data_IF_780378387081
#
_entry.id   IF_780378387081
#
_cell.length_a   1.000
_cell.length_b   1.000
_cell.length_c   1.000
_cell.angle_alpha   90.00
_cell.angle_beta   90.00
_cell.angle_gamma   90.00
#
_symmetry.space_group_name_H-M   'P 1'
#
loop_
_entity.id
_entity.type
_entity.pdbx_description
1 polymer ?
#
# COMPACT_ATOMS: atom_id res chain seq x y z
N UNK A 1 -10.00 -4.75 13.06
CA UNK A 1 -9.78 -4.85 11.62
C UNK A 1 -9.25 -3.27 11.65
N UNK A 2 -7.97 -3.11 11.59
CA UNK A 2 -7.31 -1.32 11.05
C UNK A 2 -6.91 -1.72 9.45
N UNK A 3 -7.41 -1.04 8.94
CA UNK A 3 -7.25 -0.48 7.10
C UNK A 3 -6.66 0.80 6.72
N UNK A 4 -5.50 0.70 6.23
CA UNK A 4 -4.58 1.86 5.71
C UNK A 4 -5.20 2.01 4.49
N UNK A 5 -5.01 2.80 3.69
CA UNK A 5 -5.02 3.61 2.49
C UNK A 5 -4.12 4.78 1.89
N UNK A 6 -3.60 3.98 0.95
CA UNK A 6 -2.45 5.46 0.41
C UNK A 6 -2.93 5.65 -0.76
N UNK A 7 -3.45 6.90 -1.34
CA UNK A 7 -3.63 7.31 -2.91
C UNK A 7 -2.17 7.73 -3.58
N UNK A 8 -2.02 7.78 -4.26
CA UNK A 8 -0.75 7.90 -5.22
C UNK A 8 -1.10 8.57 -6.64
N UNK A 9 -1.01 9.69 -6.84
CA UNK A 9 -0.91 10.19 -8.42
C UNK A 9 0.29 10.02 -8.78
N UNK A 10 0.16 9.14 -10.08
CA UNK A 10 0.92 8.27 -10.71
C UNK A 10 1.00 8.88 -12.09
N UNK A 11 1.70 10.00 -13.14
CA UNK A 11 1.16 9.82 -14.58
C UNK A 11 1.35 8.65 -15.04
N UNK A 12 0.27 9.25 -16.21
CA UNK A 12 0.21 7.98 -17.57
C UNK A 12 1.42 7.27 -17.62
N UNK A 13 2.44 8.62 -18.28
CA UNK A 13 3.53 8.15 -18.59
C UNK A 13 4.81 7.30 -18.30
N UNK A 14 4.28 7.11 -16.59
CA UNK A 14 4.73 6.19 -15.48
C UNK A 14 3.89 5.21 -15.25
N UNK A 15 3.10 4.97 -15.30
CA UNK A 15 2.04 3.77 -14.84
C UNK A 15 2.53 2.16 -14.97
N UNK A 16 2.95 1.92 -16.11
CA UNK A 16 3.42 0.86 -16.13
C UNK A 16 4.76 0.78 -15.10
N UNK A 17 5.59 1.36 -15.12
CA UNK A 17 6.78 1.28 -14.44
C UNK A 17 6.62 1.38 -12.93
N UNK A 18 5.66 2.29 -12.65
CA UNK A 18 5.43 2.11 -11.17
C UNK A 18 4.83 1.09 -10.78
N UNK A 19 3.72 0.56 -11.44
CA UNK A 19 3.15 -1.03 -11.09
C UNK A 19 4.18 -1.73 -11.22
N UNK A 20 4.74 -2.29 -11.66
CA UNK A 20 6.28 -3.15 -11.96
C UNK A 20 6.97 -3.04 -10.39
N UNK A 21 7.39 -1.70 -10.21
CA UNK A 21 8.04 -1.47 -8.93
C UNK A 21 7.11 -1.76 -7.59
N UNK A 22 6.02 -1.49 -7.62
CA UNK A 22 5.57 -1.24 -6.41
C UNK A 22 5.08 -2.71 -6.14
N UNK A 23 4.35 -3.95 -7.31
CA UNK A 23 3.76 -4.73 -7.11
C UNK A 23 5.74 -5.51 -6.59
N UNK A 24 6.99 -5.80 -7.35
CA UNK A 24 7.87 -6.06 -6.82
C UNK A 24 7.98 -5.43 -5.42
N UNK A 25 8.15 -4.26 -5.09
CA UNK A 25 7.92 -3.84 -3.16
C UNK A 25 7.62 -5.13 -2.50
N UNK A 26 6.03 -5.26 -3.19
CA UNK A 26 4.74 -6.11 -2.47
C UNK A 26 5.68 -7.76 -1.83
N UNK A 27 6.60 -8.14 -2.52
CA UNK A 27 6.91 -9.38 -2.06
C UNK A 27 7.54 -9.31 -0.84
N UNK A 28 7.72 -8.41 -0.11
CA UNK A 28 8.63 -8.22 1.70
C UNK A 28 7.48 -7.85 2.63
N UNK A 29 6.09 -7.94 1.67
CA UNK A 29 4.96 -8.21 2.83
C UNK A 29 4.41 -9.36 3.02
N UNK A 30 4.87 -10.63 2.55
CA UNK A 30 5.10 -12.17 3.03
C UNK A 30 5.17 -11.71 4.48
N UNK A 31 4.30 -12.87 5.39
CA UNK A 31 4.67 -13.24 6.66
C UNK A 31 4.13 -11.82 7.54
N UNK A 32 4.27 -10.79 7.14
CA UNK A 32 3.93 -9.89 8.37
C UNK A 32 2.96 -10.12 8.87
N UNK A 33 3.18 -9.81 10.66
CA UNK A 33 1.99 -10.18 11.99
C UNK A 33 1.06 -9.49 11.79
N UNK A 34 -0.08 -10.04 11.81
CA UNK A 34 -1.59 -8.91 11.55
C UNK A 34 -2.34 -8.88 10.15
N UNK A 35 -1.32 -8.63 9.20
CA UNK A 35 -1.63 -8.34 7.81
C UNK A 35 -2.43 -9.35 7.24
N UNK A 36 -3.72 -9.50 6.72
CA UNK A 36 -4.40 -10.15 6.70
C UNK A 36 -4.39 -9.83 4.92
N UNK A 37 -4.31 -8.59 4.27
CA UNK A 37 -4.30 -8.27 2.50
C UNK A 37 -3.87 -7.11 2.40
N UNK A 38 -3.37 -6.89 1.68
CA UNK A 38 -2.45 -5.98 0.83
C UNK A 38 -3.13 -5.51 -0.69
N UNK A 39 -3.44 -4.65 -1.10
CA UNK A 39 -3.51 -4.48 -2.75
C UNK A 39 -3.70 -3.10 -3.34
N UNK A 40 -3.43 -3.41 -4.45
CA UNK A 40 -2.87 -2.61 -5.36
C UNK A 40 -4.05 -2.04 -6.24
N UNK A 41 -4.58 -1.11 -6.62
CA UNK A 41 -5.72 -0.63 -7.33
C UNK A 41 -5.22 0.22 -8.49
N UNK A 42 -5.48 0.41 -9.68
CA UNK A 42 -5.16 1.35 -11.08
C UNK A 42 -6.42 1.62 -10.81
N UNK A 43 -6.42 3.12 -11.18
CA UNK A 43 -7.07 3.87 -11.09
C UNK A 43 -8.23 3.25 -12.92
N UNK A 44 -9.40 3.65 -12.67
CA UNK A 44 -10.74 3.53 -13.80
C UNK A 44 -10.97 5.06 -14.70
N UNK A 45 -11.16 4.82 -15.65
CA UNK A 45 -11.82 6.48 -16.48
C UNK A 45 -10.90 7.27 -16.04
N UNK A 46 -10.74 9.15 -16.49
CA UNK A 46 -10.08 9.78 -16.09
C UNK A 46 -9.02 9.82 -15.02
N UNK A 47 -9.32 9.16 -14.20
CA UNK A 47 -8.52 9.45 -12.66
C UNK A 47 -7.06 8.97 -13.12
N UNK A 48 -6.16 9.40 -12.19
CA UNK A 48 -4.64 9.36 -12.26
C UNK A 48 -4.23 8.62 -10.86
N UNK A 49 -5.08 8.62 -9.83
CA UNK A 49 -4.42 8.21 -8.86
C UNK A 49 -5.08 7.05 -8.60
N UNK A 50 -4.09 5.95 -8.17
CA UNK A 50 -3.76 4.85 -7.74
C UNK A 50 -4.21 4.57 -5.90
N UNK A 51 -4.40 3.74 -5.56
CA UNK A 51 -4.88 2.97 -4.38
C UNK A 51 -4.15 1.88 -3.98
N UNK A 52 -3.23 2.04 -2.72
CA UNK A 52 -3.42 0.67 -1.73
C UNK A 52 -3.58 0.96 -0.64
N UNK A 53 -4.02 -0.40 -0.85
CA UNK A 53 -4.66 -0.67 1.08
C UNK A 53 -4.06 -1.53 1.66
N UNK A 54 -3.99 -2.03 2.94
CA UNK A 54 -3.61 -2.68 3.80
C UNK A 54 -4.49 -2.83 4.82
N UNK A 55 -5.15 -4.29 5.13
CA UNK A 55 -6.24 -4.85 6.00
C UNK A 55 -5.30 -5.22 6.79
N UNK A 56 -4.73 -4.98 8.80
CA UNK A 56 -4.50 -5.33 9.58
C UNK A 56 -5.72 -5.57 10.75
N UNK A 57 -5.23 -6.64 11.61
CA UNK A 57 -6.05 -7.64 12.42
C UNK A 57 -6.13 -6.40 13.45
N UNK A 58 -4.80 -5.59 13.95
CA UNK A 58 -5.32 -4.52 14.69
C UNK A 58 -4.37 -3.28 14.22
N UNK A 59 -4.95 -1.90 15.33
CA UNK A 59 -3.64 -1.05 14.32
C UNK A 59 -2.43 -1.22 14.99
N UNK A 60 -2.28 -1.68 16.45
CA UNK A 60 -0.87 -2.40 16.84
C UNK A 60 -0.13 -3.07 16.12
N UNK A 61 -0.45 -3.96 15.41
CA UNK A 61 0.39 -4.73 14.06
C UNK A 61 0.63 -3.61 12.93
N UNK A 62 -0.43 -2.49 12.38
CA UNK A 62 0.51 -1.85 11.41
C UNK A 62 1.80 -0.78 11.99
N UNK A 63 1.60 -0.29 13.52
CA UNK A 63 2.51 0.77 13.81
C UNK A 63 3.63 -0.60 13.98
N UNK A 64 3.81 -1.92 13.96
CA UNK A 64 4.80 -2.62 14.34
C UNK A 64 5.43 -3.23 13.22
N UNK A 65 4.45 -3.44 12.26
CA UNK A 65 5.12 -2.95 10.39
C UNK A 65 5.60 -1.92 10.30
N UNK A 66 5.17 -0.59 10.68
CA UNK A 66 6.01 0.78 10.00
C UNK A 66 7.95 0.48 11.02
N UNK A 67 7.68 -0.18 12.03
CA UNK A 67 9.51 -0.40 12.81
C UNK A 67 9.68 -1.60 12.23
N UNK A 68 9.30 -2.38 11.04
CA UNK A 68 9.73 -3.84 10.95
C UNK A 68 10.90 -3.40 9.38
N UNK A 69 11.81 -4.89 9.57
CA UNK A 69 12.57 -4.58 8.45
C UNK A 69 11.91 -4.95 7.22
N UNK A 70 10.61 -5.51 7.21
CA UNK A 70 9.66 -5.51 6.11
C UNK A 70 9.09 -4.12 5.36
N UNK A 71 9.20 -3.41 6.39
CA UNK A 71 8.82 -1.88 6.03
C UNK A 71 9.81 -1.22 5.22
N UNK A 72 10.94 -1.53 5.88
CA UNK A 72 12.55 -0.61 5.10
C UNK A 72 12.27 -1.73 4.00
N UNK A 73 12.48 -2.61 3.97
CA UNK A 73 12.46 -3.42 2.46
C UNK A 73 11.65 -3.02 1.74
N UNK A 74 10.59 -3.08 2.00
CA UNK A 74 9.42 -2.59 0.78
C UNK A 74 9.42 -0.57 0.30
N UNK A 75 10.24 -0.18 1.05
CA UNK A 75 10.90 1.00 0.77
C UNK A 75 11.90 1.55 0.92
N UNK A 76 13.31 0.54 0.49
CA UNK A 76 14.36 0.78 0.13
C UNK A 76 14.70 1.52 -1.03
N UNK A 77 13.77 1.55 -2.04
CA UNK A 77 14.70 2.02 -3.22
C UNK A 77 14.10 3.17 -3.71
N UNK A 78 14.82 3.88 -3.02
CA UNK A 78 14.26 5.47 -3.32
C UNK A 78 14.51 6.43 -4.96
N UNK A 79 14.54 5.48 -6.02
CA UNK A 79 14.68 5.58 -7.28
C UNK A 79 13.79 4.98 -8.18
N UNK A 80 13.52 3.55 -7.01
CA UNK A 80 12.14 3.18 -8.20
C UNK A 80 11.31 4.07 -9.07
N UNK A 81 11.09 3.46 -10.09
CA UNK A 81 9.95 4.46 -10.80
C UNK A 81 8.89 4.76 -10.21
N UNK A 82 8.32 6.43 -10.16
CA UNK A 82 6.70 6.60 -9.96
C UNK A 82 6.43 6.12 -8.33
N UNK A 83 7.21 5.84 -7.21
CA UNK A 83 7.75 5.49 -5.79
C UNK A 83 7.43 7.06 -5.10
N UNK A 84 7.98 7.79 -6.03
CA UNK A 84 7.80 9.37 -5.03
C UNK A 84 6.63 10.32 -5.79
N UNK A 85 5.59 9.53 -6.26
CA UNK A 85 4.58 10.25 -6.33
C UNK A 85 3.73 10.66 -5.42
N UNK A 86 3.26 12.26 -5.46
CA UNK A 86 2.69 12.65 -4.38
C UNK A 86 1.96 11.69 -4.01
N UNK A 87 1.34 11.61 -2.61
CA UNK A 87 0.78 10.66 -1.87
C UNK A 87 -0.07 10.97 -0.60
N UNK A 88 -1.00 10.66 -0.80
CA UNK A 88 -1.79 10.64 0.97
C UNK A 88 -2.07 9.73 1.63
N UNK A 89 -1.64 9.56 2.68
CA UNK A 89 -2.04 8.16 3.65
C UNK A 89 -3.36 8.38 4.57
N UNK A 90 -4.40 7.74 4.84
CA UNK A 90 -5.35 7.68 5.98
C UNK A 90 -5.68 6.43 6.64
N UNK A 91 -6.42 6.10 7.71
CA UNK A 91 -6.31 5.51 8.51
C UNK A 91 -7.87 4.85 8.98
N UNK A 92 -8.50 3.89 8.97
CA UNK A 92 -9.45 3.56 9.38
C UNK A 92 -9.61 2.67 10.22
N UNK A 93 -10.66 2.78 11.36
CA UNK A 93 -11.14 1.46 11.73
C UNK A 93 -12.36 0.92 10.73
N UNK A 94 -12.43 -0.65 11.09
CA UNK A 94 -13.53 -1.06 10.38
C UNK A 94 -14.79 -1.07 11.45
N UNK A 95 -15.86 -0.65 11.12
CA UNK A 95 -17.43 0.04 11.97
C UNK A 95 -17.99 -1.40 11.81
N UNK A 96 -18.38 -2.17 10.49
CA UNK A 96 -19.53 -3.13 10.23
C UNK A 96 -18.25 -3.57 9.01
N UNK A 97 -18.31 -5.04 9.20
CA UNK A 97 -17.85 -6.23 7.67
C UNK A 97 -18.96 -7.09 7.95
N UNK A 98 -19.41 -7.20 6.45
CA UNK A 98 -20.37 -8.20 6.22
C UNK A 98 -20.26 -10.16 5.57
N UNK A 99 -18.50 -9.10 5.53
CA UNK A 99 -18.23 -10.87 4.37
C UNK A 99 -17.09 -11.39 5.17
N UNK A 100 -16.71 -10.86 6.58
CA UNK A 100 -15.73 -11.27 7.53
C UNK A 100 -16.32 -13.01 8.35
#
# INVERSE_FOLDING_TARGET
MYVVVNTLEVGPEMAEAFEKAFIDSMVHLEGVPGLGRSTLMRPEGKSNTYLSTMEFDSKEDFFAWLKSDSFKASHSDDQAPGMQAPNAVASYTVIKDTAA
#
